data_IF_756477606923
#
_entry.id   IF_756477606923
#
_cell.length_a   1.000
_cell.length_b   1.000
_cell.length_c   1.000
_cell.angle_alpha   90.00
_cell.angle_beta   90.00
_cell.angle_gamma   90.00
#
_symmetry.space_group_name_H-M   'P 1'
#
loop_
_entity.id
_entity.type
_entity.pdbx_description
1 polymer ?
#
# COMPACT_ATOMS: atom_id res chain seq x y z
N UNK A 1 17.84 7.71 -20.04
CA UNK A 1 18.39 5.88 -19.08
C UNK A 1 19.39 5.45 -19.13
N UNK A 2 20.44 5.90 -20.17
CA UNK A 2 21.72 5.73 -19.91
C UNK A 2 22.44 6.25 -18.18
N UNK A 3 22.33 7.58 -17.94
CA UNK A 3 22.30 7.36 -16.26
C UNK A 3 21.97 6.50 -15.27
N UNK A 4 20.50 6.39 -15.50
CA UNK A 4 20.29 5.04 -15.15
C UNK A 4 20.54 3.30 -14.67
N UNK A 5 20.84 3.33 -16.13
CA UNK A 5 22.09 1.95 -16.31
C UNK A 5 23.28 2.42 -15.51
N UNK A 6 24.13 3.08 -15.94
CA UNK A 6 25.26 3.62 -15.54
C UNK A 6 25.36 3.64 -13.74
N UNK A 7 24.25 4.45 -13.34
CA UNK A 7 23.86 4.04 -11.61
C UNK A 7 23.76 2.52 -10.79
N UNK A 8 23.25 2.46 -11.80
CA UNK A 8 22.30 0.60 -11.44
C UNK A 8 23.76 -0.59 -11.45
N UNK A 9 25.07 -0.20 -12.73
CA UNK A 9 25.95 -0.59 -12.33
C UNK A 9 27.05 -0.19 -11.23
N UNK A 10 26.56 1.17 -11.01
CA UNK A 10 27.63 1.73 -9.60
C UNK A 10 27.25 0.50 -8.51
N UNK A 11 26.04 0.07 -8.66
CA UNK A 11 25.28 -0.31 -7.64
C UNK A 11 25.48 -1.61 -7.56
N UNK A 12 26.29 -1.86 -8.02
CA UNK A 12 25.78 -3.61 -8.47
C UNK A 12 24.50 -4.71 -8.60
N UNK A 13 23.31 -3.53 -9.09
CA UNK A 13 22.01 -3.96 -9.63
C UNK A 13 22.02 -4.65 -10.63
N UNK A 14 21.41 -6.10 -10.74
CA UNK A 14 21.00 -6.62 -11.88
C UNK A 14 19.68 -6.30 -12.58
N UNK A 15 19.90 -6.02 -14.02
CA UNK A 15 18.57 -5.20 -14.63
C UNK A 15 18.47 -5.92 -16.24
N UNK A 16 17.21 -6.05 -16.34
CA UNK A 16 16.54 -6.54 -17.52
C UNK A 16 15.92 -5.12 -18.44
N UNK A 17 16.74 -4.89 -19.45
CA UNK A 17 15.73 -3.87 -20.50
C UNK A 17 14.68 -4.75 -21.09
N UNK A 18 13.25 -4.20 -20.88
CA UNK A 18 12.18 -5.09 -21.45
C UNK A 18 11.82 -3.57 -22.79
N UNK A 19 11.88 -2.51 -22.36
CA UNK A 19 11.91 -1.76 -23.48
C UNK A 19 12.89 -0.54 -23.58
N UNK A 20 12.94 0.39 -24.27
CA UNK A 20 14.11 2.03 -24.03
C UNK A 20 13.36 2.36 -23.08
N UNK A 21 12.19 2.53 -22.50
CA UNK A 21 12.29 3.05 -21.16
C UNK A 21 11.17 2.61 -19.79
N UNK A 22 11.82 1.00 -20.07
CA UNK A 22 11.27 0.35 -19.03
C UNK A 22 12.13 -1.27 -18.60
N UNK A 23 12.40 -0.92 -17.24
CA UNK A 23 13.73 -2.11 -17.09
C UNK A 23 12.91 -2.40 -15.97
N UNK A 24 13.25 -3.66 -15.62
CA UNK A 24 13.13 -4.49 -14.33
C UNK A 24 14.21 -4.68 -14.03
N UNK A 25 14.58 -4.44 -12.64
CA UNK A 25 15.89 -4.50 -11.79
C UNK A 25 15.48 -5.17 -10.47
N UNK A 26 16.54 -5.84 -10.08
CA UNK A 26 17.17 -7.08 -9.09
C UNK A 26 18.18 -6.51 -8.01
N UNK A 27 18.01 -6.27 -7.09
CA UNK A 27 19.35 -6.39 -6.30
C UNK A 27 19.12 -7.76 -5.00
N UNK A 28 20.37 -8.44 -4.77
CA UNK A 28 20.17 -8.81 -3.33
C UNK A 28 21.22 -8.24 -2.57
N UNK A 29 20.37 -8.51 -1.26
CA UNK A 29 21.12 -7.21 -0.14
C UNK A 29 21.58 -8.31 0.89
N UNK A 30 23.24 -7.81 0.87
CA UNK A 30 24.73 -8.16 1.07
C UNK A 30 24.47 -9.01 2.42
N UNK A 31 23.38 -7.97 3.58
CA UNK A 31 23.31 -8.13 4.83
C UNK A 31 22.26 -9.04 5.37
N UNK A 32 21.52 -8.90 4.40
CA UNK A 32 19.86 -9.63 4.94
C UNK A 32 19.60 -11.15 3.87
N UNK A 33 20.55 -11.03 2.95
CA UNK A 33 20.46 -11.82 1.52
C UNK A 33 19.22 -12.33 0.95
N UNK A 34 18.05 -10.84 1.67
CA UNK A 34 16.54 -10.66 0.43
C UNK A 34 16.84 -10.25 -0.73
N UNK A 35 15.76 -10.78 -1.38
CA UNK A 35 16.24 -10.18 -3.08
C UNK A 35 14.64 -9.51 -3.25
N UNK A 36 15.50 -8.54 -4.13
CA UNK A 36 14.19 -7.41 -4.00
C UNK A 36 14.27 -6.81 -5.60
N UNK A 37 12.99 -6.98 -5.79
CA UNK A 37 13.10 -6.47 -7.40
C UNK A 37 11.90 -5.74 -7.27
N UNK A 38 12.42 -4.17 -8.23
CA UNK A 38 11.38 -3.02 -8.88
C UNK A 38 11.29 -2.67 -10.45
N UNK A 39 10.39 -1.94 -10.54
CA UNK A 39 10.76 -1.94 -12.09
C UNK A 39 10.42 0.14 -12.33
N UNK A 40 11.25 0.19 -13.26
CA UNK A 40 10.88 1.40 -13.82
C UNK A 40 11.14 1.61 -14.67
N UNK A 41 10.30 3.25 -14.81
CA UNK A 41 9.70 3.42 -16.05
C UNK A 41 9.56 4.96 -16.29
N UNK A 42 9.90 5.53 -17.44
CA UNK A 42 10.08 6.75 -18.19
C UNK A 42 8.99 6.75 -18.59
N UNK A 43 8.30 8.21 -17.96
CA UNK A 43 7.62 8.77 -18.91
C UNK A 43 8.00 10.16 -19.22
N UNK A 44 6.92 10.63 -20.19
CA UNK A 44 6.95 12.02 -20.77
C UNK A 44 5.54 13.07 -20.00
N UNK A 45 6.01 13.90 -19.18
CA UNK A 45 5.06 14.99 -18.68
C UNK A 45 4.62 15.72 -19.94
N UNK A 46 5.88 16.24 -20.29
CA UNK A 46 5.26 17.74 -20.89
C UNK A 46 6.99 17.43 -22.72
N UNK A 47 6.47 18.29 -22.99
CA UNK A 47 8.05 18.02 -24.38
C UNK A 47 9.29 17.98 -23.74
N UNK A 48 10.07 18.46 -22.75
CA UNK A 48 10.75 18.33 -22.02
C UNK A 48 10.97 17.60 -20.86
N UNK A 49 9.86 17.22 -20.27
CA UNK A 49 9.57 16.78 -18.36
C UNK A 49 9.36 15.73 -18.85
N UNK A 50 10.03 14.96 -18.14
CA UNK A 50 10.31 13.62 -18.19
C UNK A 50 9.99 12.93 -16.02
N UNK A 51 9.21 11.77 -15.99
CA UNK A 51 8.65 11.37 -15.17
C UNK A 51 9.75 9.97 -14.96
N UNK A 52 10.46 9.54 -14.03
CA UNK A 52 10.78 8.31 -13.46
C UNK A 52 10.02 7.81 -12.76
N UNK A 53 9.22 6.53 -12.93
CA UNK A 53 8.37 5.93 -12.19
C UNK A 53 9.59 4.78 -11.60
N UNK A 54 8.45 4.40 -10.35
CA UNK A 54 9.33 3.37 -9.20
C UNK A 54 8.15 2.44 -8.73
N UNK A 55 8.01 1.30 -8.96
CA UNK A 55 7.59 0.19 -8.98
C UNK A 55 8.08 -1.13 -8.27
N UNK A 56 7.42 -0.90 -6.97
CA UNK A 56 7.60 -2.54 -6.66
C UNK A 56 7.81 -3.58 -7.37
N UNK A 57 8.19 -5.19 -6.95
CA UNK A 57 7.81 -6.23 -7.60
C UNK A 57 7.54 -7.24 -6.52
N UNK A 58 6.56 -7.60 -6.00
CA UNK A 58 6.53 -8.66 -5.06
C UNK A 58 6.42 -10.51 -5.66
N UNK A 59 7.59 -11.09 -4.63
CA UNK A 59 7.31 -12.28 -5.06
C UNK A 59 6.90 -13.47 -4.74
N UNK A 60 5.87 -12.63 -4.82
CA UNK A 60 4.32 -13.83 -4.41
C UNK A 60 4.30 -15.31 -5.23
N UNK A 61 4.55 -14.68 -6.20
CA UNK A 61 4.01 -15.93 -7.60
C UNK A 61 4.92 -16.90 -7.81
N UNK A 62 5.87 -17.19 -6.77
CA UNK A 62 6.48 -18.88 -6.26
C UNK A 62 6.30 -19.54 -5.88
N UNK A 63 5.26 -19.50 -4.98
CA UNK A 63 5.46 -20.77 -4.02
C UNK A 63 3.75 -20.97 -3.78
N UNK A 64 2.64 -20.95 -4.45
CA UNK A 64 1.43 -21.42 -4.18
C UNK A 64 1.11 -22.93 -4.45
N UNK A 65 2.20 -23.95 -3.91
CA UNK A 65 1.86 -24.92 -3.81
C UNK A 65 2.08 -25.63 -2.12
N UNK A 66 0.84 -25.53 -1.23
CA UNK A 66 0.42 -26.03 -0.53
C UNK A 66 -0.50 -25.61 0.24
N UNK A 67 -2.44 -26.04 -0.08
CA UNK A 67 -2.83 -27.13 0.48
C UNK A 67 -3.96 -27.11 1.06
N UNK A 68 -5.07 -26.89 0.47
CA UNK A 68 -6.51 -27.12 1.44
C UNK A 68 -6.27 -26.21 2.90
N UNK A 69 -7.02 -25.18 2.60
CA UNK A 69 -7.52 -24.12 3.62
C UNK A 69 -9.54 -23.87 3.50
N UNK A 70 -9.99 -24.67 3.54
CA UNK A 70 -11.59 -24.07 3.22
C UNK A 70 -12.05 -23.12 4.67
N UNK A 71 -12.26 -22.10 4.30
CA UNK A 71 -12.82 -20.86 5.49
C UNK A 71 -13.74 -21.53 5.83
N UNK A 72 -14.36 -21.92 7.81
CA UNK A 72 -15.53 -22.42 8.10
C UNK A 72 -15.58 -20.88 8.53
N UNK A 73 -16.51 -20.05 7.79
CA UNK A 73 -17.73 -18.88 7.70
C UNK A 73 -18.66 -19.00 9.13
N UNK A 74 -17.84 -18.53 10.37
CA UNK A 74 -18.52 -18.78 11.80
C UNK A 74 -19.37 -17.42 11.53
N UNK A 75 -21.07 -18.05 11.33
CA UNK A 75 -21.71 -17.30 11.29
C UNK A 75 -22.23 -17.07 12.76
N UNK A 76 -22.42 -15.73 12.95
CA UNK A 76 -22.86 -14.84 14.14
C UNK A 76 -23.91 -14.34 13.61
N UNK A 77 -24.91 -14.10 14.06
CA UNK A 77 -26.20 -14.17 14.49
C UNK A 77 -26.57 -12.72 15.25
N UNK A 78 -26.64 -11.46 14.58
CA UNK A 78 -26.80 -10.28 15.22
C UNK A 78 -28.19 -9.64 14.92
N UNK A 79 -28.87 -9.67 16.09
CA UNK A 79 -30.55 -9.15 15.84
C UNK A 79 -30.58 -7.84 15.26
N UNK A 80 -31.44 -7.35 14.30
CA UNK A 80 -32.09 -6.50 14.08
C UNK A 80 -33.36 -5.88 15.37
N UNK A 81 -32.93 -4.93 15.91
CA UNK A 81 -34.22 -4.08 16.51
C UNK A 81 -34.56 -2.75 16.02
N UNK A 82 -35.25 -2.52 15.75
CA UNK A 82 -36.07 -1.58 14.80
C UNK A 82 -36.65 -0.71 16.03
N UNK A 83 -36.34 0.86 14.67
CA UNK A 83 -37.66 2.01 15.88
C UNK A 83 -37.52 2.93 16.11
N UNK A 84 -36.78 4.28 15.94
CA UNK A 84 -36.84 5.41 16.82
C UNK A 84 -38.06 5.71 16.40
N UNK A 85 -39.30 6.01 17.17
CA UNK A 85 -39.78 7.61 16.88
C UNK A 85 -40.53 7.87 18.40
N UNK A 86 -40.43 9.37 18.94
CA UNK A 86 -40.91 9.60 20.01
C UNK A 86 -42.02 10.57 19.11
N UNK A 87 -43.51 10.69 19.57
CA UNK A 87 -44.28 11.76 19.65
C UNK A 87 -44.23 12.81 20.89
N UNK A 88 -44.39 13.95 20.35
CA UNK A 88 -45.22 14.96 21.05
C UNK A 88 -45.39 16.13 19.79
N UNK A 89 -46.92 16.14 20.03
CA UNK A 89 -48.23 17.18 18.96
C UNK A 89 -48.18 18.79 19.84
N UNK A 90 -48.46 19.20 18.90
CA UNK A 90 -49.43 20.61 19.31
C UNK A 90 -48.78 21.74 18.60
N UNK A 91 -49.80 22.37 17.42
CA UNK A 91 -49.87 24.07 16.84
C UNK A 91 -49.47 25.04 17.11
N UNK A 92 -49.19 25.54 16.29
CA UNK A 92 -50.54 26.33 15.03
C UNK A 92 -49.73 27.58 14.37
N UNK A 93 -49.36 27.56 12.86
CA UNK A 93 -50.02 28.69 12.04
C UNK A 93 -48.88 29.30 11.21
N UNK A 94 -48.84 29.87 9.61
CA UNK A 94 -48.78 29.42 8.38
C UNK A 94 -47.70 30.92 7.66
N UNK A 95 -46.73 31.15 6.42
CA UNK A 95 -46.38 31.44 5.93
C UNK A 95 -44.95 30.86 5.24
N UNK A 96 -45.17 30.87 3.75
CA UNK A 96 -44.24 31.28 2.96
C UNK A 96 -42.76 30.72 2.22
N UNK A 97 -43.45 29.00 1.76
CA UNK A 97 -42.27 29.53 0.54
C UNK A 97 -40.67 29.24 0.24
N UNK A 98 -40.28 28.37 -0.49
CA UNK A 98 -39.24 27.85 -0.96
C UNK A 98 -37.83 27.53 -0.14
N UNK A 99 -37.38 26.21 -0.44
CA UNK A 99 -36.96 25.32 -0.26
C UNK A 99 -34.98 25.42 0.67
N UNK A 100 -35.15 24.13 1.16
CA UNK A 100 -33.83 23.18 1.50
C UNK A 100 -33.67 24.04 2.87
N UNK A 101 -33.18 22.90 4.04
CA UNK A 101 -32.60 23.01 5.32
C UNK A 101 -31.16 22.24 4.77
N UNK A 102 -30.22 23.25 6.07
CA UNK A 102 -28.84 23.20 6.95
C UNK A 102 -29.17 21.64 7.61
N UNK A 103 -28.20 20.46 7.76
CA UNK A 103 -27.64 20.39 9.42
C UNK A 103 -26.00 20.27 9.27
N UNK A 104 -25.84 20.57 10.60
CA UNK A 104 -24.59 20.81 11.54
C UNK A 104 -24.11 19.49 11.65
N UNK A 105 -23.03 18.52 11.51
CA UNK A 105 -22.70 17.63 12.33
C UNK A 105 -21.34 17.35 12.04
N UNK A 106 -20.56 17.35 13.00
CA UNK A 106 -20.28 15.78 14.05
C UNK A 106 -19.08 15.15 13.55
N UNK A 107 -17.75 14.80 14.24
CA UNK A 107 -16.72 14.32 14.35
C UNK A 107 -16.57 13.31 13.31
N UNK A 108 -15.04 12.91 12.50
CA UNK A 108 -14.54 12.38 11.88
C UNK A 108 -13.55 12.43 11.33
N UNK A 109 -12.74 11.71 12.56
CA UNK A 109 -11.21 11.02 12.59
C UNK A 109 -11.78 9.38 12.22
N UNK A 110 -10.79 9.57 10.76
CA UNK A 110 -10.26 8.29 10.41
C UNK A 110 -8.95 8.14 10.07
N UNK A 111 -8.40 8.05 11.06
CA UNK A 111 -7.03 6.77 11.10
C UNK A 111 -6.75 5.87 10.38
N UNK A 112 -6.78 5.63 8.68
CA UNK A 112 -6.51 4.62 8.15
C UNK A 112 -5.88 3.49 9.06
N UNK A 113 -6.58 2.24 9.32
CA UNK A 113 -6.30 1.13 9.98
C UNK A 113 -5.04 0.09 9.61
N UNK A 114 -4.75 -0.01 10.27
CA UNK A 114 -3.18 -0.51 10.74
C UNK A 114 -3.95 -1.83 10.88
N UNK A 115 -4.80 -3.48 9.94
CA UNK A 115 -4.50 -4.30 10.94
C UNK A 115 -3.90 -5.26 10.05
N UNK A 116 -2.30 -5.42 10.53
CA UNK A 116 -1.83 -6.68 10.49
C UNK A 116 -2.08 -7.63 11.76
N UNK A 117 -3.30 -9.02 11.60
CA UNK A 117 -3.72 -9.16 12.25
C UNK A 117 -2.56 -10.05 12.99
N UNK A 118 -2.24 -10.26 14.75
CA UNK A 118 -1.70 -11.12 15.77
C UNK A 118 -2.32 -12.07 15.40
N UNK A 119 -2.14 -13.01 14.87
CA UNK A 119 -2.33 -14.69 15.08
C UNK A 119 -0.83 -15.37 15.88
N UNK A 120 -0.27 -15.32 16.79
CA UNK A 120 0.14 -16.61 17.37
C UNK A 120 0.11 -16.75 19.08
N UNK A 121 -0.87 -17.50 19.76
CA UNK A 121 -0.55 -17.92 20.83
C UNK A 121 0.31 -18.90 21.30
N UNK A 122 0.86 -18.52 22.37
CA UNK A 122 1.94 -19.53 23.59
C UNK A 122 3.13 -20.01 22.68
N UNK A 123 3.88 -19.61 22.90
CA UNK A 123 5.71 -19.87 22.75
C UNK A 123 6.75 -18.79 23.40
N UNK A 124 7.13 -18.62 24.66
CA UNK A 124 8.15 -18.05 25.01
C UNK A 124 9.25 -18.18 24.67
N UNK A 125 9.53 -17.37 23.29
CA UNK A 125 10.44 -17.22 22.49
C UNK A 125 10.71 -15.37 22.30
N UNK A 126 11.60 -14.88 23.01
CA UNK A 126 12.15 -13.34 22.50
C UNK A 126 12.19 -13.33 20.74
N UNK A 127 11.02 -12.85 20.46
CA UNK A 127 10.59 -12.61 18.81
C UNK A 127 11.94 -11.54 18.18
N UNK A 128 13.00 -11.57 18.33
CA UNK A 128 13.89 -10.60 17.72
C UNK A 128 12.86 -10.55 16.17
N UNK A 129 12.84 -9.67 16.20
CA UNK A 129 12.39 -8.81 14.28
C UNK A 129 13.21 -9.81 13.72
N UNK A 130 12.61 -10.67 12.71
CA UNK A 130 13.43 -11.39 11.43
C UNK A 130 13.99 -9.74 10.79
N UNK A 131 15.70 -10.31 10.33
CA UNK A 131 15.85 -8.93 9.72
C UNK A 131 15.82 -8.92 8.31
N UNK A 132 15.54 -7.92 7.90
CA UNK A 132 14.64 -7.22 6.25
C UNK A 132 13.29 -7.37 6.35
N UNK A 133 12.73 -5.83 5.84
CA UNK A 133 10.98 -5.63 5.39
C UNK A 133 11.35 -5.52 4.37
N UNK A 134 10.97 -6.09 3.00
CA UNK A 134 10.71 -5.94 1.88
C UNK A 134 10.40 -4.65 1.00
N UNK A 135 9.65 -4.16 1.85
CA UNK A 135 8.69 -2.24 2.02
C UNK A 135 9.92 -1.29 2.31
N UNK A 136 10.77 -1.88 3.00
CA UNK A 136 12.13 -1.24 3.58
C UNK A 136 13.19 -1.38 2.42
N UNK A 137 13.72 -2.83 2.15
CA UNK A 137 14.62 -2.20 0.73
C UNK A 137 13.93 -2.07 -0.30
N UNK A 138 12.85 -1.78 -0.91
CA UNK A 138 12.48 -1.23 -1.69
C UNK A 138 12.59 0.26 -1.92
N UNK A 139 12.15 1.01 -0.75
CA UNK A 139 12.64 2.29 -0.54
C UNK A 139 14.64 2.67 -0.93
N UNK A 140 15.22 2.04 0.21
CA UNK A 140 16.69 1.74 0.13
C UNK A 140 17.12 1.56 -1.53
N UNK A 141 16.39 0.81 -2.37
CA UNK A 141 16.67 0.86 -3.59
C UNK A 141 16.48 1.90 -4.32
N UNK A 142 15.36 2.39 -4.09
CA UNK A 142 14.70 4.21 -4.73
C UNK A 142 16.12 4.97 -4.33
N UNK A 143 16.28 4.94 -2.85
CA UNK A 143 17.43 6.11 -2.29
C UNK A 143 18.62 5.83 -3.16
N UNK A 144 19.12 4.87 -3.13
CA UNK A 144 20.33 4.77 -3.28
C UNK A 144 20.35 5.22 -4.93
N UNK A 145 19.20 4.83 -5.71
CA UNK A 145 19.35 5.12 -7.21
C UNK A 145 19.47 6.71 -7.42
N UNK A 146 18.35 7.25 -6.71
CA UNK A 146 17.89 9.03 -6.64
C UNK A 146 19.32 9.40 -6.22
N UNK A 147 20.23 9.10 -5.15
CA UNK A 147 21.39 9.77 -4.97
C UNK A 147 22.40 9.51 -6.11
N UNK A 148 22.87 8.67 -6.62
CA UNK A 148 23.40 8.95 -8.30
C UNK A 148 22.83 9.82 -9.34
N UNK A 149 21.55 9.61 -9.21
CA UNK A 149 21.13 9.94 -10.26
C UNK A 149 20.64 11.79 -10.57
N UNK A 150 20.35 12.48 -9.18
CA UNK A 150 20.15 13.61 -8.99
C UNK A 150 21.43 14.34 -8.75
N UNK A 151 22.56 14.13 -9.42
CA UNK A 151 24.21 14.66 -8.82
C UNK A 151 24.31 15.44 -10.35
#
# INVERSE_FOLDING_TARGET
MSEVCRAMKQLDYEWKVVNPYYLRVRRKNPVTGMLTKMSLQLYQVDSRTYLLDFRSIDDDILETKSGTATPLRSGSVGNHRNTTKNDVEGTDVPATSAAALPPKTAEGSLASSLTSSIDSMAGDSMSVPRPGSHTIEFFEMCANLIKLLAR
#
